data_IF_066527591770
#
_entry.id   IF_066527591770
#
_cell.length_a   1.000
_cell.length_b   1.000
_cell.length_c   1.000
_cell.angle_alpha   90.00
_cell.angle_beta   90.00
_cell.angle_gamma   90.00
#
_symmetry.space_group_name_H-M   'P 1'
#
loop_
_entity.id
_entity.type
_entity.pdbx_description
1 polymer ?
#
# COMPACT_ATOMS: atom_id res chain seq x y z
N UNK A 1 -37.64 2.08 66.61
CA UNK A 1 -36.40 1.00 66.60
C UNK A 1 -36.03 -0.01 67.14
N UNK A 2 -36.72 -1.39 65.92
CA UNK A 2 -35.94 -2.51 66.27
C UNK A 2 -36.29 -3.03 65.75
N UNK A 3 -35.33 -3.77 64.43
CA UNK A 3 -34.95 -4.53 63.65
C UNK A 3 -35.30 -5.09 62.32
N UNK A 4 -35.42 -4.95 61.33
CA UNK A 4 -35.54 -5.95 60.44
C UNK A 4 -34.50 -6.55 60.35
N UNK A 5 -35.94 -7.76 59.86
CA UNK A 5 -35.21 -8.93 58.84
C UNK A 5 -35.83 -9.75 58.69
N UNK A 6 -35.87 -9.38 56.66
CA UNK A 6 -36.42 -10.08 55.96
C UNK A 6 -35.50 -11.50 55.94
N UNK A 7 -36.46 -12.61 56.11
CA UNK A 7 -36.17 -13.71 55.12
C UNK A 7 -36.99 -14.57 54.44
N UNK A 8 -36.75 -14.29 53.05
CA UNK A 8 -37.60 -14.75 51.86
C UNK A 8 -37.15 -15.59 51.49
N UNK A 9 -37.55 -17.31 51.38
CA UNK A 9 -37.49 -18.48 50.75
C UNK A 9 -37.42 -17.65 48.89
N UNK A 10 -37.23 -19.29 48.60
CA UNK A 10 -37.24 -19.38 47.70
C UNK A 10 -36.28 -19.16 46.20
N UNK A 11 -35.13 -19.84 46.15
CA UNK A 11 -35.12 -21.15 45.28
C UNK A 11 -35.24 -21.32 43.73
N UNK A 12 -34.61 -21.15 42.77
CA UNK A 12 -34.12 -21.57 41.64
C UNK A 12 -33.58 -22.11 41.35
N UNK A 13 -33.66 -23.24 40.75
CA UNK A 13 -32.55 -24.36 40.51
C UNK A 13 -31.47 -24.28 39.21
N UNK A 14 -30.64 -24.42 40.05
CA UNK A 14 -29.28 -24.13 39.20
C UNK A 14 -29.15 -25.44 38.41
N UNK A 15 -29.65 -25.73 37.37
CA UNK A 15 -29.34 -26.95 36.59
C UNK A 15 -29.48 -26.57 35.24
N UNK A 16 -28.89 -25.36 35.09
CA UNK A 16 -28.27 -25.06 33.32
C UNK A 16 -27.45 -26.34 32.77
N UNK A 17 -27.29 -27.01 31.50
CA UNK A 17 -26.23 -27.64 31.43
C UNK A 17 -24.78 -26.77 30.76
N UNK A 18 -24.18 -27.21 31.68
CA UNK A 18 -22.72 -26.72 31.24
C UNK A 18 -22.13 -26.70 29.54
N UNK A 19 -22.72 -25.49 29.30
CA UNK A 19 -22.31 -25.22 27.57
C UNK A 19 -20.56 -24.83 27.68
N UNK A 20 -20.15 -25.55 27.74
CA UNK A 20 -18.48 -25.68 27.23
C UNK A 20 -18.88 -24.65 26.15
N UNK A 21 -18.89 -23.41 26.27
CA UNK A 21 -18.27 -22.48 25.68
C UNK A 21 -17.17 -22.72 24.58
N UNK A 22 -17.18 -23.86 23.64
CA UNK A 22 -15.97 -23.79 22.54
C UNK A 22 -15.59 -22.61 22.14
N UNK A 23 -14.38 -22.53 23.27
CA UNK A 23 -13.57 -21.31 22.53
C UNK A 23 -13.25 -21.68 21.29
N UNK A 24 -13.50 -21.49 20.05
CA UNK A 24 -13.15 -21.81 18.66
C UNK A 24 -11.82 -21.43 18.38
N UNK A 25 -10.84 -21.86 18.92
CA UNK A 25 -9.37 -21.41 18.29
C UNK A 25 -9.05 -21.47 16.94
N UNK A 26 -9.45 -19.66 16.93
CA UNK A 26 -9.04 -18.94 15.79
C UNK A 26 -7.58 -20.08 15.62
N UNK A 27 -7.61 -20.67 14.35
CA UNK A 27 -6.20 -21.42 13.71
C UNK A 27 -5.77 -19.43 13.51
N UNK A 28 -4.25 -19.67 14.09
CA UNK A 28 -4.27 -18.02 13.48
C UNK A 28 -3.38 -18.97 12.61
N UNK A 29 -3.68 -18.03 11.05
CA UNK A 29 -3.62 -18.22 10.07
C UNK A 29 -2.03 -18.60 9.90
N UNK A 30 -1.11 -19.46 10.73
CA UNK A 30 -0.02 -19.74 10.76
C UNK A 30 0.79 -20.29 9.48
N UNK A 31 1.01 -19.98 8.26
CA UNK A 31 1.39 -20.13 7.27
C UNK A 31 2.00 -18.84 6.57
N UNK A 32 2.56 -19.28 5.66
CA UNK A 32 3.55 -18.29 4.41
C UNK A 32 2.66 -17.71 3.83
N UNK A 33 1.79 -18.11 3.57
CA UNK A 33 0.67 -17.69 2.91
C UNK A 33 -0.05 -16.39 3.95
N UNK A 34 -0.08 -15.83 4.75
CA UNK A 34 -0.34 -15.08 5.79
C UNK A 34 0.37 -13.67 5.92
N UNK A 35 1.27 -14.75 5.89
CA UNK A 35 2.93 -13.82 6.48
C UNK A 35 2.92 -12.91 4.83
N UNK A 36 2.77 -13.63 3.79
CA UNK A 36 2.87 -12.76 2.36
C UNK A 36 2.06 -12.02 2.14
N UNK A 37 0.76 -12.39 2.71
CA UNK A 37 -0.67 -10.98 3.03
C UNK A 37 -0.39 -10.08 3.16
N UNK A 38 0.42 -10.36 4.68
CA UNK A 38 0.60 -8.92 5.64
C UNK A 38 1.97 -8.48 5.08
N UNK A 39 3.03 -9.16 4.61
CA UNK A 39 4.06 -7.97 3.29
C UNK A 39 3.19 -7.61 2.30
N UNK A 40 1.82 -7.95 1.93
CA UNK A 40 1.56 -7.62 0.54
C UNK A 40 0.71 -6.20 1.05
N UNK A 41 0.05 -5.91 2.29
CA UNK A 41 -1.13 -5.17 2.54
C UNK A 41 -0.02 -3.92 3.67
N UNK A 42 1.12 -4.22 3.88
CA UNK A 42 2.00 -3.05 4.53
C UNK A 42 2.47 -2.63 3.42
N UNK A 43 3.01 -3.35 2.48
CA UNK A 43 3.72 -2.84 1.33
C UNK A 43 2.84 -1.46 0.83
N UNK A 44 1.17 -1.85 1.03
CA UNK A 44 1.15 -1.07 -0.02
C UNK A 44 0.50 0.23 1.03
N UNK A 45 0.56 0.16 2.32
CA UNK A 45 0.69 1.14 3.70
C UNK A 45 1.86 1.88 3.56
N UNK A 46 2.97 1.00 3.51
CA UNK A 46 4.48 1.97 3.45
C UNK A 46 4.44 2.85 2.27
N UNK A 47 3.92 2.18 1.06
CA UNK A 47 3.77 3.12 -0.47
C UNK A 47 2.99 4.84 -0.08
N UNK A 48 1.78 4.78 0.51
CA UNK A 48 1.66 5.60 0.94
C UNK A 48 2.05 6.52 1.64
N UNK A 49 2.65 6.04 2.74
CA UNK A 49 2.96 6.74 3.71
C UNK A 49 4.31 7.16 3.61
N UNK A 50 5.06 6.56 2.22
CA UNK A 50 6.10 7.31 2.19
C UNK A 50 6.56 8.04 0.91
N UNK A 51 5.10 8.80 0.52
CA UNK A 51 4.57 9.48 -0.46
C UNK A 51 5.01 11.06 -0.34
N UNK A 52 5.99 11.44 -1.22
CA UNK A 52 6.26 12.65 -1.49
C UNK A 52 5.72 13.71 -0.48
N UNK A 53 6.37 14.76 0.29
CA UNK A 53 5.53 15.76 0.80
C UNK A 53 7.13 17.22 0.00
N UNK A 54 6.21 18.34 -0.51
CA UNK A 54 7.11 19.36 -0.66
C UNK A 54 8.01 19.99 0.25
N UNK A 55 8.67 20.25 -0.15
CA UNK A 55 10.16 20.72 1.20
C UNK A 55 9.77 22.02 1.89
N UNK A 56 8.90 22.91 1.26
CA UNK A 56 8.31 24.42 1.86
C UNK A 56 6.98 23.70 3.00
N UNK A 57 7.20 24.70 3.95
CA UNK A 57 6.55 25.01 4.96
C UNK A 57 5.15 25.04 4.37
N UNK A 58 5.17 26.04 3.51
CA UNK A 58 3.99 26.86 2.55
C UNK A 58 3.08 26.23 1.52
N UNK A 59 3.74 24.75 1.16
CA UNK A 59 3.16 24.05 0.35
C UNK A 59 2.17 22.74 0.81
N UNK A 60 1.02 22.99 0.71
CA UNK A 60 0.41 21.58 1.22
C UNK A 60 0.95 20.06 0.47
N UNK A 61 0.66 18.92 1.51
CA UNK A 61 1.01 17.89 0.68
C UNK A 61 0.83 17.60 -0.79
N UNK A 62 1.25 16.56 -1.28
CA UNK A 62 0.97 16.33 -2.59
C UNK A 62 0.09 15.24 -2.50
N UNK A 63 -0.37 14.29 -1.47
CA UNK A 63 -1.61 13.64 -1.42
C UNK A 63 -2.96 14.77 -0.53
N UNK A 64 -3.86 14.14 -0.90
CA UNK A 64 -4.93 14.67 -0.16
C UNK A 64 -5.53 14.58 0.56
N UNK A 65 -4.46 12.71 1.15
CA UNK A 65 -5.30 12.11 2.14
C UNK A 65 -5.05 12.51 3.66
N UNK A 66 -5.59 12.36 4.91
CA UNK A 66 -5.00 12.29 5.90
C UNK A 66 -4.66 11.24 6.20
N UNK A 67 -3.52 11.22 7.93
CA UNK A 67 -3.00 10.18 8.09
C UNK A 67 -3.71 9.19 8.39
N UNK A 68 -5.30 9.15 9.13
CA UNK A 68 -5.66 8.17 9.05
C UNK A 68 -6.72 7.42 8.10
N UNK A 69 -6.81 7.93 7.24
CA UNK A 69 -7.28 7.45 5.96
C UNK A 69 -6.34 6.66 4.86
N UNK A 70 -4.79 7.25 5.37
CA UNK A 70 -3.66 6.27 4.71
C UNK A 70 -3.68 4.77 6.00
N UNK A 71 -4.16 4.94 6.88
CA UNK A 71 -4.38 3.57 7.71
C UNK A 71 -5.24 2.48 7.38
N UNK A 72 -6.50 2.95 6.54
CA UNK A 72 -7.40 2.20 6.05
C UNK A 72 -7.15 2.04 4.31
N UNK A 73 -5.99 1.92 3.85
CA UNK A 73 -5.52 1.61 2.46
C UNK A 73 -5.80 0.19 2.49
N UNK A 74 -6.36 -0.28 1.20
CA UNK A 74 -7.10 -1.25 1.22
C UNK A 74 -6.80 -1.71 -0.65
N UNK A 75 -6.35 -2.67 -1.01
CA UNK A 75 -5.62 -2.84 -2.13
C UNK A 75 -6.54 -2.05 -3.33
N UNK A 76 -7.84 -2.08 -3.32
CA UNK A 76 -8.86 -1.37 -4.35
C UNK A 76 -8.46 -0.26 -4.10
N UNK A 77 -7.62 0.48 -3.33
CA UNK A 77 -7.24 1.73 -3.61
C UNK A 77 -6.29 2.00 -4.87
N UNK A 78 -5.93 1.36 -5.16
CA UNK A 78 -4.80 1.12 -6.27
C UNK A 78 -5.02 0.36 -7.26
N UNK A 79 -6.75 -0.01 -7.21
CA UNK A 79 -7.04 -0.18 -8.86
C UNK A 79 -8.22 0.89 -9.04
N UNK A 80 -7.67 1.84 -8.79
CA UNK A 80 -8.86 2.69 -9.14
C UNK A 80 -7.80 3.75 -10.20
N UNK A 81 -8.59 4.87 -11.07
CA UNK A 81 -7.62 5.57 -12.01
C UNK A 81 -8.17 7.36 -11.13
N UNK A 82 -8.78 7.23 -10.06
CA UNK A 82 -8.67 8.66 -9.39
C UNK A 82 -7.81 8.83 -8.47
N UNK A 83 -6.56 9.60 -8.72
CA UNK A 83 -5.35 9.26 -8.10
C UNK A 83 -5.57 9.84 -6.83
N UNK A 84 -5.11 9.79 -5.37
CA UNK A 84 -5.38 10.80 -4.69
C UNK A 84 -3.94 11.46 -4.44
N UNK A 85 -4.16 12.33 -5.47
CA UNK A 85 -2.68 13.47 -5.61
C UNK A 85 -3.64 14.79 -5.57
N UNK A 86 -2.80 16.09 -5.33
CA UNK A 86 -3.51 17.21 -5.87
C UNK A 86 -2.66 17.75 -7.35
N UNK A 87 -1.54 16.99 -7.03
CA UNK A 87 -1.07 17.14 -8.62
C UNK A 87 0.24 15.92 -8.53
N UNK A 88 0.23 15.42 -10.18
CA UNK A 88 0.90 14.55 -9.76
C UNK A 88 1.24 13.82 -11.63
N UNK A 89 2.26 13.49 -12.44
CA UNK A 89 2.36 13.30 -13.37
C UNK A 89 2.33 11.96 -13.56
N UNK A 90 2.10 11.16 -14.69
CA UNK A 90 1.57 9.77 -15.15
C UNK A 90 2.30 9.15 -15.91
N UNK A 91 2.50 8.34 -16.42
CA UNK A 91 2.69 8.00 -17.94
C UNK A 91 2.22 6.46 -17.51
N UNK A 92 1.79 5.22 -18.42
CA UNK A 92 1.74 4.16 -19.15
C UNK A 92 3.11 3.91 -18.93
N UNK A 93 3.61 2.90 -18.61
CA UNK A 93 4.54 2.01 -18.52
C UNK A 93 4.82 0.68 -19.83
N UNK A 94 6.22 0.01 -20.05
CA UNK A 94 5.95 -0.89 -20.68
C UNK A 94 6.01 -2.06 -20.03
N UNK A 95 5.18 -3.35 -20.05
CA UNK A 95 5.04 -4.01 -19.45
C UNK A 95 6.14 -4.90 -18.62
N UNK A 96 7.01 -5.00 -19.58
CA UNK A 96 8.41 -5.45 -18.83
C UNK A 96 9.09 -4.55 -17.56
N UNK A 97 8.74 -3.44 -17.77
CA UNK A 97 9.36 -2.35 -17.11
C UNK A 97 8.51 -2.37 -15.41
N UNK A 98 6.98 -3.16 -15.94
CA UNK A 98 6.21 -3.30 -14.75
C UNK A 98 6.73 -4.17 -14.28
N UNK A 99 6.84 -5.37 -14.73
CA UNK A 99 7.02 -6.64 -14.45
C UNK A 99 8.19 -7.06 -13.74
N UNK A 100 9.53 -6.29 -14.00
CA UNK A 100 10.45 -7.00 -14.26
C UNK A 100 11.10 -5.55 -13.16
N UNK A 101 11.11 -4.48 -14.17
CA UNK A 101 12.03 -2.91 -13.25
C UNK A 101 11.36 -2.56 -12.05
N UNK A 102 10.04 -2.21 -11.86
CA UNK A 102 9.35 -2.06 -10.82
C UNK A 102 8.94 -2.85 -9.74
N UNK A 103 8.66 -4.25 -10.16
CA UNK A 103 8.74 -5.21 -8.99
C UNK A 103 9.99 -6.14 -8.51
N UNK A 104 10.74 -6.01 -9.32
CA UNK A 104 12.52 -6.28 -8.67
C UNK A 104 12.84 -5.18 -7.85
N UNK A 105 12.12 -4.02 -7.48
CA UNK A 105 12.75 -2.77 -6.66
C UNK A 105 12.20 -3.00 -5.39
N UNK A 106 10.57 -3.04 -5.59
CA UNK A 106 9.87 -3.26 -4.55
C UNK A 106 10.11 -4.53 -3.83
N UNK A 107 10.27 -5.69 -4.53
CA UNK A 107 10.19 -7.19 -4.00
C UNK A 107 12.01 -7.66 -4.51
N UNK A 108 13.15 -7.21 -3.79
CA UNK A 108 14.43 -7.81 -4.84
C UNK A 108 14.44 -8.98 -4.45
N UNK A 109 15.20 -9.90 -5.69
CA UNK A 109 15.44 -11.36 -5.79
C UNK A 109 16.49 -11.36 -4.55
N UNK A 110 16.42 -12.89 -4.23
CA UNK A 110 17.49 -13.00 -3.63
C UNK A 110 18.97 -13.26 -3.92
N UNK A 111 19.57 -12.39 -2.99
CA UNK A 111 20.71 -12.01 -3.15
C UNK A 111 21.62 -10.83 -3.64
N UNK A 112 20.43 -10.09 -4.54
CA UNK A 112 20.34 -8.60 -4.87
C UNK A 112 21.42 -7.78 -4.02
N UNK A 113 22.20 -7.28 -4.85
CA UNK A 113 23.04 -6.20 -3.84
C UNK A 113 21.75 -4.69 -4.49
N UNK A 114 21.61 -4.35 -2.60
CA UNK A 114 21.27 -2.81 -2.85
C UNK A 114 21.79 -2.04 -2.80
N UNK A 115 21.11 -0.98 -3.58
CA UNK A 115 22.21 0.56 -4.11
C UNK A 115 22.26 0.87 -2.78
N UNK A 116 23.53 1.55 -2.09
CA UNK A 116 24.33 2.48 -1.16
C UNK A 116 23.35 3.37 -0.33
N UNK A 117 22.52 4.45 -1.87
CA UNK A 117 21.96 5.55 -1.30
C UNK A 117 20.39 5.26 -1.12
N UNK A 118 19.39 4.15 -1.13
CA UNK A 118 18.27 3.59 -1.28
C UNK A 118 17.65 4.68 -0.19
N UNK A 119 16.58 5.14 -0.86
CA UNK A 119 15.79 6.33 -0.14
C UNK A 119 14.47 5.89 -0.10
N UNK A 120 13.95 5.52 1.19
CA UNK A 120 12.44 5.10 1.36
C UNK A 120 12.31 4.18 1.44
N UNK A 121 12.92 2.98 0.59
CA UNK A 121 12.49 1.51 1.02
C UNK A 121 13.51 1.06 2.59
N UNK A 122 14.87 1.44 2.96
CA UNK A 122 14.44 0.91 4.21
C UNK A 122 14.33 1.46 5.34
N UNK A 123 13.00 2.19 5.17
CA UNK A 123 12.53 3.00 6.43
C UNK A 123 10.89 1.98 6.40
N UNK A 124 10.73 1.29 5.38
CA UNK A 124 9.70 0.64 5.45
C UNK A 124 9.64 -0.78 6.07
N UNK A 125 8.42 -1.06 6.69
CA UNK A 125 8.33 -2.31 7.19
C UNK A 125 8.05 -3.44 6.75
N UNK A 126 7.48 -3.47 5.46
CA UNK A 126 7.34 -4.45 4.37
C UNK A 126 8.56 -4.60 4.14
N UNK A 127 9.41 -4.20 3.49
CA UNK A 127 10.73 -4.17 3.14
C UNK A 127 11.82 -4.97 3.82
N UNK A 128 11.98 -4.25 5.20
CA UNK A 128 12.35 -5.27 6.24
C UNK A 128 12.33 -6.35 6.89
N UNK A 129 11.19 -7.00 6.84
CA UNK A 129 10.96 -7.90 6.48
C UNK A 129 11.04 -9.15 5.65
N UNK A 130 10.15 -8.15 4.77
CA UNK A 130 10.80 -8.94 3.22
C UNK A 130 12.10 -9.43 2.70
N UNK A 131 12.91 -8.59 3.40
CA UNK A 131 14.57 -8.75 2.78
C UNK A 131 15.01 -9.98 3.75
N UNK A 132 14.52 -9.52 5.62
CA UNK A 132 14.72 -10.51 6.41
C UNK A 132 14.39 -11.89 5.79
N UNK A 133 13.19 -12.48 5.60
CA UNK A 133 12.53 -13.75 4.48
C UNK A 133 13.45 -14.15 4.01
N UNK A 134 13.56 -13.13 2.68
CA UNK A 134 14.22 -13.54 1.67
C UNK A 134 16.09 -13.72 1.76
N UNK A 135 16.97 -13.64 2.75
CA UNK A 135 17.68 -13.93 3.57
C UNK A 135 17.62 -15.82 3.89
N UNK A 136 16.48 -15.86 4.76
CA UNK A 136 16.57 -17.14 5.44
C UNK A 136 16.06 -18.36 4.17
N UNK A 137 15.40 -18.09 3.28
CA UNK A 137 14.97 -19.18 2.29
C UNK A 137 15.47 -19.47 1.29
N UNK A 138 15.29 -20.54 0.85
CA UNK A 138 16.34 -21.33 -0.05
C UNK A 138 15.83 -20.42 -1.38
N UNK A 139 16.35 -20.95 -2.52
CA UNK A 139 16.25 -20.68 -3.83
C UNK A 139 15.08 -20.96 -4.36
N UNK A 140 14.57 -21.84 -4.11
CA UNK A 140 13.11 -22.15 -4.88
C UNK A 140 12.23 -21.76 -4.15
N UNK A 141 11.95 -21.36 -3.05
CA UNK A 141 10.80 -20.96 -2.41
C UNK A 141 11.34 -19.17 -2.49
N UNK A 142 12.24 -18.72 -2.60
CA UNK A 142 12.51 -17.23 -2.98
C UNK A 142 11.74 -16.98 -4.79
N UNK A 143 11.69 -18.18 -5.03
CA UNK A 143 10.91 -17.90 -6.30
C UNK A 143 9.40 -18.32 -6.80
N UNK A 144 9.11 -19.24 -6.00
CA UNK A 144 7.35 -19.44 -5.29
C UNK A 144 6.88 -18.30 -4.68
N UNK A 145 7.61 -17.33 -3.37
CA UNK A 145 7.35 -16.65 -3.02
C UNK A 145 7.27 -15.43 -3.55
N UNK A 146 8.14 -14.99 -5.02
CA UNK A 146 7.73 -13.78 -5.71
C UNK A 146 6.98 -13.85 -6.65
N UNK A 147 6.49 -15.27 -6.96
CA UNK A 147 5.45 -15.56 -8.39
C UNK A 147 4.06 -15.34 -7.63
N UNK A 148 4.34 -15.31 -6.01
CA UNK A 148 2.61 -15.17 -5.05
C UNK A 148 2.39 -13.78 -5.10
N UNK A 149 3.72 -13.29 -4.92
CA UNK A 149 3.58 -11.45 -4.83
C UNK A 149 3.40 -10.63 -6.09
N UNK A 150 3.65 -11.59 -7.34
CA UNK A 150 3.98 -10.98 -8.87
C UNK A 150 2.11 -11.05 -9.27
N UNK A 151 1.73 -12.17 -8.71
CA UNK A 151 0.11 -12.33 -8.44
C UNK A 151 -0.30 -11.22 -8.78
N UNK A 152 -0.20 -10.82 -7.34
CA UNK A 152 -0.90 -9.61 -6.49
C UNK A 152 -0.47 -8.17 -7.09
N UNK A 153 0.64 -7.99 -7.84
CA UNK A 153 1.65 -6.84 -8.12
C UNK A 153 0.86 -6.42 -9.23
N UNK A 154 0.40 -7.51 -9.91
CA UNK A 154 -0.47 -7.27 -11.82
C UNK A 154 -1.92 -7.10 -11.52
N UNK A 155 -2.13 -6.90 -10.12
CA UNK A 155 -3.70 -6.66 -10.34
C UNK A 155 -3.68 -5.06 -9.86
N UNK A 156 -2.73 -4.31 -9.59
CA UNK A 156 -2.80 -3.05 -9.34
C UNK A 156 -2.62 -2.16 -10.41
N UNK A 157 -3.14 -1.14 -10.65
CA UNK A 157 -3.73 -0.42 -12.07
C UNK A 157 -2.75 0.69 -12.02
N UNK A 158 -2.24 1.29 -10.79
CA UNK A 158 -1.25 2.31 -10.52
C UNK A 158 0.24 2.03 -9.35
N UNK A 159 0.88 2.61 -9.64
CA UNK A 159 2.50 2.84 -8.52
C UNK A 159 2.97 3.77 -8.44
N UNK A 160 3.75 4.12 -7.81
CA UNK A 160 4.54 5.44 -8.10
C UNK A 160 6.03 4.61 -8.69
N UNK A 161 6.52 5.56 -9.67
CA UNK A 161 7.58 5.68 -10.47
C UNK A 161 9.23 5.28 -9.77
N UNK A 162 9.31 3.97 -9.82
CA UNK A 162 10.90 4.47 -8.89
C UNK A 162 11.68 4.23 -9.69
N UNK A 163 12.98 4.93 -9.19
CA UNK A 163 14.08 5.52 -9.04
C UNK A 163 15.16 4.11 -8.81
N UNK A 164 16.04 4.19 -9.10
CA UNK A 164 17.29 3.09 -9.51
C UNK A 164 17.14 3.64 -7.65
N UNK A 165 17.68 3.98 -7.30
CA UNK A 165 17.60 4.27 -5.32
C UNK A 165 16.37 4.59 -4.74
N UNK A 166 15.21 5.14 -5.39
CA UNK A 166 13.93 5.32 -4.81
C UNK A 166 12.49 4.75 -5.17
N UNK A 167 11.92 4.85 -4.02
CA UNK A 167 10.60 4.27 -4.08
C UNK A 167 9.44 5.67 -4.60
N UNK A 168 9.51 6.85 -4.48
CA UNK A 168 9.06 7.77 -5.03
C UNK A 168 9.96 8.53 -6.16
N UNK A 169 9.86 9.05 -7.42
CA UNK A 169 10.49 9.85 -8.23
C UNK A 169 9.82 11.05 -7.80
N UNK A 170 9.85 12.39 -7.85
CA UNK A 170 9.41 14.06 -7.74
C UNK A 170 10.54 14.50 -8.79
N UNK A 171 10.21 15.10 -9.45
CA UNK A 171 10.79 15.62 -11.32
C UNK A 171 9.87 16.84 -11.37
N UNK A 172 10.36 17.78 -11.92
CA UNK A 172 10.07 19.18 -12.65
C UNK A 172 9.90 19.45 -13.91
N UNK A 173 11.06 18.25 -14.66
CA UNK A 173 10.84 18.21 -16.20
C UNK A 173 10.52 16.66 -16.52
N UNK A 174 9.90 16.55 -17.70
CA UNK A 174 9.45 15.43 -18.31
C UNK A 174 10.63 14.97 -18.93
N UNK A 175 11.12 13.74 -19.19
CA UNK A 175 11.65 12.72 -19.80
C UNK A 175 10.43 11.69 -20.88
N UNK A 176 10.39 11.75 -21.53
CA UNK A 176 9.00 10.88 -22.67
C UNK A 176 7.45 10.93 -22.37
N UNK A 177 6.62 9.90 -22.62
CA UNK A 177 5.16 10.70 -22.66
C UNK A 177 4.17 10.57 -21.28
N UNK A 178 4.91 11.53 -20.32
CA UNK A 178 4.31 11.95 -19.30
C UNK A 178 2.81 12.86 -19.47
N UNK A 179 1.84 12.11 -19.13
CA UNK A 179 1.08 13.51 -18.48
C UNK A 179 1.06 14.05 -17.51
N UNK A 180 0.48 15.67 -17.25
CA UNK A 180 0.43 16.08 -16.14
C UNK A 180 -0.75 16.49 -15.79
N UNK A 181 -1.35 16.30 -14.08
CA UNK A 181 -2.15 16.75 -13.80
C UNK A 181 -1.88 17.35 -12.52
N UNK A 182 -2.95 18.67 -11.80
CA UNK A 182 -3.84 19.29 -13.04
C UNK A 182 -3.17 19.91 -14.49
N UNK A 183 -3.71 20.09 -15.79
CA UNK A 183 -3.35 20.52 -16.44
C UNK A 183 -2.62 22.29 -16.65
N UNK A 184 -1.58 22.51 -16.96
CA UNK A 184 -0.62 23.21 -16.77
C UNK A 184 0.67 23.41 -15.50
N UNK A 185 0.18 22.15 -14.77
CA UNK A 185 0.97 22.31 -13.65
C UNK A 185 2.59 22.07 -13.93
N UNK A 186 3.11 22.99 -13.55
CA UNK A 186 5.04 22.98 -14.21
C UNK A 186 5.95 22.50 -13.00
N UNK A 187 5.64 22.51 -11.89
CA UNK A 187 6.41 22.43 -10.67
C UNK A 187 6.76 21.11 -10.45
N UNK A 188 7.47 20.61 -9.93
CA UNK A 188 7.70 19.50 -8.72
C UNK A 188 6.23 18.76 -8.89
N UNK A 189 6.47 17.43 -9.45
CA UNK A 189 5.16 16.48 -8.90
C UNK A 189 5.54 15.15 -8.74
N UNK A 190 5.04 14.14 -7.89
CA UNK A 190 5.46 12.47 -7.63
C UNK A 190 5.07 12.05 -9.05
N UNK A 191 5.91 11.13 -9.83
CA UNK A 191 6.19 10.15 -10.35
C UNK A 191 4.86 9.15 -10.90
N UNK A 192 4.05 8.79 -11.32
CA UNK A 192 2.82 7.16 -11.14
C UNK A 192 3.20 6.59 -12.59
N UNK A 193 3.50 5.43 -12.58
CA UNK A 193 3.38 4.05 -13.77
C UNK A 193 1.56 3.99 -13.48
N UNK A 194 1.14 3.65 -14.47
CA UNK A 194 -0.11 3.29 -14.96
C UNK A 194 0.66 1.67 -15.93
N UNK A 195 -0.44 0.48 -14.83
CA UNK A 195 -0.13 -1.03 -15.44
C UNK A 195 -0.59 -0.87 -16.66
N UNK A 196 0.21 -1.25 -17.96
CA UNK A 196 -0.31 -1.57 -19.33
C UNK A 196 -1.77 -2.36 -19.43
N UNK A 197 -1.65 -3.36 -18.30
CA UNK A 197 -2.97 -4.41 -18.09
C UNK A 197 -4.34 -3.47 -18.13
N UNK A 198 -4.25 -2.84 -17.73
CA UNK A 198 -5.67 -2.38 -17.25
C UNK A 198 -5.61 -0.47 -18.14
N UNK A 199 -4.44 -0.08 -18.47
CA UNK A 199 -4.95 1.32 -19.05
C UNK A 199 -5.14 1.30 -20.20
N UNK A 200 -6.00 1.84 -20.87
CA UNK A 200 -6.36 1.75 -22.35
C UNK A 200 -6.62 3.42 -22.73
N UNK A 201 -5.66 3.53 -23.59
CA UNK A 201 -5.94 4.73 -24.25
C UNK A 201 -6.66 5.40 -24.89
N UNK A 202 -7.27 6.50 -24.61
CA UNK A 202 -8.59 7.02 -25.18
C UNK A 202 -9.23 6.71 -24.36
N UNK A 203 -9.81 5.69 -23.26
CA UNK A 203 -10.81 5.05 -23.11
C UNK A 203 -10.77 5.14 -21.51
N UNK A 204 -9.10 5.10 -20.64
CA UNK A 204 -9.25 5.59 -19.48
C UNK A 204 -9.22 6.74 -19.34
N UNK A 205 -9.83 7.21 -18.71
CA UNK A 205 -9.93 8.70 -17.66
C UNK A 205 -9.24 8.71 -16.80
N UNK A 206 -8.35 9.47 -16.77
CA UNK A 206 -7.45 9.64 -15.09
C UNK A 206 -8.08 10.87 -14.40
N UNK A 207 -8.48 11.40 -13.40
CA UNK A 207 -8.67 11.90 -12.56
C UNK A 207 -7.83 12.27 -11.39
N UNK A 208 -7.77 13.55 -10.73
CA UNK A 208 -7.55 13.70 -9.12
C UNK A 208 -8.86 13.79 -8.38
N UNK A 209 -8.70 13.17 -6.90
CA UNK A 209 -9.51 13.04 -6.24
C UNK A 209 -9.67 14.24 -5.71
N UNK A 210 -10.83 14.90 -5.51
CA UNK A 210 -11.25 16.52 -4.63
C UNK A 210 -10.70 17.33 -6.11
N UNK A 211 -10.85 17.04 -7.17
CA UNK A 211 -10.76 18.07 -8.04
C UNK A 211 -12.10 18.79 -8.10
N UNK A 212 -12.26 19.68 -7.01
CA UNK A 212 -12.91 20.67 -7.29
C UNK A 212 -12.10 22.33 -7.29
N UNK A 213 -12.27 23.22 -7.96
CA UNK A 213 -11.80 24.34 -8.18
C UNK A 213 -10.80 24.96 -7.42
N UNK A 214 -9.62 24.57 -7.38
CA UNK A 214 -8.82 25.16 -6.41
C UNK A 214 -7.64 25.97 -7.01
N UNK A 215 -7.64 26.34 -7.45
CA UNK A 215 -6.59 27.56 -8.38
C UNK A 215 -7.64 28.91 -8.83
N UNK A 216 -7.77 30.04 -7.98
CA UNK A 216 -7.98 30.91 -9.16
C UNK A 216 -6.81 31.26 -9.65
N UNK A 217 -6.65 32.05 -10.54
CA UNK A 217 -5.99 32.66 -11.70
C UNK A 217 -4.67 33.29 -11.13
#
# INVERSE_FOLDING_TARGET
MADRELRMAGGVDISGPDVEAAVAEVEEPDGMDARLSNFWFQMLFDVMRKAPNPRSCVLPSYMDMKPIECTQIEEDFFKTFELPFRQVRYKVVEFDYWQNTMFNRFFPPRSSVLPPNLQNFPSCQYFKDYTALMGHVTKADSVEIRNALRERWNRLYWLPITGYDRMWVTRTTMSGHHVTLPDGYNRSAPQIAFNPLYFKHGETLVTLRGAVDQYPE
#
